data_IF_332712499233
#
_entry.id   IF_332712499233
#
_cell.length_a   1.000
_cell.length_b   1.000
_cell.length_c   1.000
_cell.angle_alpha   90.00
_cell.angle_beta   90.00
_cell.angle_gamma   90.00
#
_symmetry.space_group_name_H-M   'P 1'
#
loop_
_entity.id
_entity.type
_entity.pdbx_description
1 polymer ?
#
# COMPACT_ATOMS: atom_id res chain seq x y z
N UNK A 1 -21.66 -8.61 -13.42
CA UNK A 1 -20.31 -7.97 -13.38
C UNK A 1 -19.07 -8.85 -12.97
N UNK A 2 -18.40 -8.77 -13.75
CA UNK A 2 -17.16 -10.12 -12.53
C UNK A 2 -16.06 -9.71 -11.56
N UNK A 3 -16.16 -10.26 -10.96
CA UNK A 3 -15.02 -9.97 -9.77
C UNK A 3 -13.42 -9.72 -9.84
N UNK A 4 -13.39 -8.46 -9.26
CA UNK A 4 -11.61 -8.02 -9.75
C UNK A 4 -11.30 -8.34 -8.49
N UNK A 5 -10.12 -8.83 -9.15
CA UNK A 5 -9.00 -9.44 -8.03
C UNK A 5 -7.73 -8.39 -7.62
N UNK A 6 -7.43 -8.26 -7.12
CA UNK A 6 -5.64 -7.59 -6.74
C UNK A 6 -5.36 -7.91 -5.59
N UNK A 7 -3.98 -8.39 -5.79
CA UNK A 7 -2.90 -8.86 -4.80
C UNK A 7 -2.19 -7.88 -4.18
N UNK A 8 -2.53 -7.32 -3.11
CA UNK A 8 -1.63 -6.80 -2.33
C UNK A 8 -0.42 -6.92 -1.84
N UNK A 9 0.52 -6.58 -1.84
CA UNK A 9 1.97 -6.75 -1.04
C UNK A 9 2.24 -5.85 -0.07
N UNK A 10 2.80 -5.97 0.66
CA UNK A 10 3.49 -4.99 1.31
C UNK A 10 4.11 -5.73 2.34
N UNK A 11 5.13 -5.01 3.12
CA UNK A 11 6.46 -5.14 4.40
C UNK A 11 5.76 -5.18 5.79
N UNK A 12 5.02 -4.33 5.98
CA UNK A 12 4.86 -3.70 7.15
C UNK A 12 3.09 -4.55 7.84
N UNK A 13 2.89 -4.71 9.17
CA UNK A 13 2.20 -5.10 9.94
C UNK A 13 0.88 -4.34 9.67
N UNK A 14 1.07 -2.62 9.54
CA UNK A 14 0.36 -1.26 9.86
C UNK A 14 -0.68 -1.39 8.53
N UNK A 15 0.03 -1.73 7.22
CA UNK A 15 -0.40 -1.33 5.65
C UNK A 15 -1.75 -2.71 5.72
N UNK A 16 -1.09 -3.61 6.01
CA UNK A 16 -2.14 -4.85 6.07
C UNK A 16 -2.82 -5.04 7.39
N UNK A 17 -3.31 -4.55 8.45
CA UNK A 17 -4.07 -4.65 9.81
C UNK A 17 -3.73 -5.77 10.22
N UNK A 18 -2.35 -6.19 10.34
CA UNK A 18 -2.21 -7.77 10.80
C UNK A 18 -3.06 -8.78 9.99
N UNK A 19 -3.46 -9.02 8.94
CA UNK A 19 -4.59 -9.75 8.25
C UNK A 19 -3.70 -11.07 8.02
N UNK A 20 -4.22 -12.13 8.26
CA UNK A 20 -3.89 -12.97 7.75
C UNK A 20 -3.75 -13.26 6.28
N UNK A 21 -2.07 -13.65 5.26
CA UNK A 21 -2.58 -13.60 4.69
C UNK A 21 -3.18 -14.57 3.83
N UNK A 22 -3.97 -13.81 2.24
CA UNK A 22 -5.03 -14.49 1.74
C UNK A 22 -6.17 -12.98 1.41
N UNK A 23 -7.22 -13.73 1.14
CA UNK A 23 -8.64 -12.87 0.22
C UNK A 23 -9.05 -12.26 2.14
N UNK A 24 -9.63 -11.18 2.26
CA UNK A 24 -9.79 -10.18 2.70
C UNK A 24 -11.48 -9.90 2.92
N UNK A 25 -12.34 -10.49 4.03
CA UNK A 25 -13.63 -9.62 3.71
C UNK A 25 -13.69 -8.17 3.38
N UNK A 26 -15.00 -8.00 3.15
CA UNK A 26 -15.15 -6.82 2.46
C UNK A 26 -15.23 -6.20 4.20
N UNK A 27 -16.05 -6.26 5.16
CA UNK A 27 -15.96 -5.94 6.09
C UNK A 27 -14.86 -5.63 6.91
N UNK A 28 -14.02 -6.00 6.76
CA UNK A 28 -12.61 -6.11 6.95
C UNK A 28 -11.45 -5.42 6.31
N UNK A 29 -11.85 -4.56 5.66
CA UNK A 29 -10.29 -4.17 4.55
C UNK A 29 -9.35 -3.55 5.41
N UNK A 30 -8.11 -3.71 5.19
CA UNK A 30 -7.10 -2.99 5.85
C UNK A 30 -7.04 -1.86 5.45
N UNK A 31 -5.76 -1.00 5.94
CA UNK A 31 -5.71 0.49 5.15
C UNK A 31 -5.58 0.69 4.18
N UNK A 32 -4.54 0.06 3.63
CA UNK A 32 -3.69 0.10 2.07
C UNK A 32 -4.44 -0.29 1.09
N UNK A 33 -6.03 -1.15 1.54
CA UNK A 33 -7.18 -1.58 0.38
C UNK A 33 -8.16 -0.98 0.81
N UNK A 34 -8.47 -0.43 1.96
CA UNK A 34 -9.22 1.08 1.65
C UNK A 34 -8.97 1.94 0.84
N UNK A 35 -7.18 2.80 1.21
CA UNK A 35 -6.96 3.53 0.06
C UNK A 35 -7.13 2.73 -1.44
N UNK A 36 -6.54 2.21 -1.60
CA UNK A 36 -6.55 1.55 -3.17
C UNK A 36 -8.21 1.47 -3.73
N UNK A 37 -8.99 1.07 -3.27
CA UNK A 37 -10.49 0.77 -2.95
C UNK A 37 -11.35 2.35 -3.58
N UNK A 38 -10.50 3.34 -2.48
CA UNK A 38 -10.84 4.72 -2.19
C UNK A 38 -10.20 5.22 -3.94
N UNK A 39 -9.32 4.73 -4.03
CA UNK A 39 -8.43 5.67 -5.23
C UNK A 39 -9.19 5.56 -6.58
N UNK A 40 -9.84 4.09 -6.40
CA UNK A 40 -10.45 3.87 -8.16
C UNK A 40 -11.47 4.22 -8.53
N UNK A 41 -12.59 4.80 -7.35
CA UNK A 41 -13.62 5.54 -7.37
C UNK A 41 -15.05 4.13 -7.80
N UNK A 42 -14.61 2.74 -7.64
CA UNK A 42 -15.50 1.85 -7.93
C UNK A 42 -16.63 1.76 -7.44
N UNK A 43 -17.44 1.50 -7.50
CA UNK A 43 -18.68 0.92 -6.41
C UNK A 43 -18.88 -0.39 -6.94
N UNK A 44 -17.87 -1.40 -7.86
CA UNK A 44 -17.96 -2.61 -7.78
C UNK A 44 -17.14 -3.03 -6.87
N UNK A 45 -17.44 -4.47 -6.52
CA UNK A 45 -16.50 -5.65 -5.70
C UNK A 45 -14.87 -5.59 -6.17
N UNK A 46 -14.06 -4.92 -5.58
CA UNK A 46 -12.94 -5.48 -5.95
C UNK A 46 -12.60 -6.49 -4.63
N UNK A 47 -11.99 -7.34 -5.26
CA UNK A 47 -11.13 -8.70 -3.57
C UNK A 47 -9.83 -8.67 -3.75
N UNK A 48 -9.64 -8.21 -2.16
CA UNK A 48 -8.28 -8.07 -2.33
C UNK A 48 -7.76 -9.37 -1.70
N UNK A 49 -6.65 -9.43 -2.45
CA UNK A 49 -5.73 -10.77 -1.52
C UNK A 49 -4.25 -9.76 -1.17
N UNK A 50 -4.52 -9.95 0.74
CA UNK A 50 -2.95 -9.51 1.33
C UNK A 50 -1.88 -10.47 1.41
N UNK A 51 -0.83 -10.22 1.04
CA UNK A 51 0.54 -10.85 1.24
C UNK A 51 1.83 -9.75 1.57
N UNK A 52 2.55 -10.57 2.68
CA UNK A 52 3.78 -9.85 3.17
C UNK A 52 4.90 -10.15 2.42
N UNK A 53 5.50 -9.14 1.70
CA UNK A 53 6.92 -9.50 0.52
C UNK A 53 7.62 -10.62 1.25
N UNK A 54 8.09 -10.54 2.34
CA UNK A 54 8.53 -11.82 2.71
C UNK A 54 7.73 -13.14 2.21
N UNK A 55 6.58 -13.50 2.56
CA UNK A 55 5.56 -14.68 1.72
C UNK A 55 5.85 -14.48 0.51
N UNK A 56 6.14 -13.81 -0.36
CA UNK A 56 6.02 -14.29 -1.91
C UNK A 56 7.56 -14.65 -2.49
N UNK A 57 7.23 -15.86 -3.10
CA UNK A 57 8.59 -16.59 -3.10
C UNK A 57 8.84 -16.24 -4.67
N UNK A 58 10.20 -15.88 -4.17
CA UNK A 58 11.25 -15.06 -5.15
C UNK A 58 11.46 -16.65 -6.77
N UNK A 59 10.55 -16.06 -7.88
CA UNK A 59 10.91 -16.88 -8.75
C UNK A 59 11.74 -16.26 -9.97
N UNK A 60 12.63 -15.33 -10.03
CA UNK A 60 13.42 -14.65 -10.02
C UNK A 60 14.70 -15.01 -9.96
N UNK A 61 15.67 -15.81 -11.16
CA UNK A 61 16.84 -16.77 -11.00
C UNK A 61 17.98 -15.53 -11.76
N UNK A 62 17.50 -14.68 -12.20
CA UNK A 62 18.29 -13.98 -13.21
C UNK A 62 19.31 -12.73 -12.04
N UNK A 63 20.12 -11.93 -12.68
CA UNK A 63 20.92 -10.95 -11.99
C UNK A 63 19.73 -9.60 -11.65
N UNK A 64 18.91 -9.88 -10.54
CA UNK A 64 18.69 -8.43 -10.07
C UNK A 64 19.07 -7.38 -9.03
N UNK A 65 19.49 -6.27 -9.56
CA UNK A 65 20.27 -5.32 -8.26
C UNK A 65 19.44 -5.92 -6.94
N UNK A 66 18.57 -5.42 -6.76
CA UNK A 66 17.53 -5.56 -5.51
C UNK A 66 16.88 -6.72 -4.88
N UNK A 67 16.35 -6.94 -3.60
CA UNK A 67 15.51 -7.41 -2.94
C UNK A 67 13.90 -7.32 -3.32
N UNK A 68 13.57 -5.86 -3.48
CA UNK A 68 12.34 -5.70 -4.00
C UNK A 68 12.00 -5.42 -5.60
N UNK A 69 12.84 -5.17 -6.00
CA UNK A 69 12.61 -5.67 -7.47
C UNK A 69 12.59 -6.97 -8.25
N UNK A 70 12.84 -7.91 -7.35
CA UNK A 70 12.96 -9.67 -7.54
C UNK A 70 11.74 -10.08 -6.95
N UNK A 71 10.89 -8.98 -5.55
CA UNK A 71 9.52 -9.51 -5.32
C UNK A 71 8.61 -8.67 -5.97
N UNK A 72 8.55 -7.86 -6.82
CA UNK A 72 7.72 -6.67 -7.46
C UNK A 72 7.29 -8.35 -8.69
N UNK A 73 8.26 -8.70 -9.45
CA UNK A 73 8.75 -9.12 -10.01
C UNK A 73 8.25 -10.54 -10.22
N UNK A 74 8.22 -10.89 -9.20
CA UNK A 74 7.63 -12.57 -8.33
C UNK A 74 5.81 -12.11 -7.94
N UNK A 75 5.80 -11.58 -7.62
CA UNK A 75 4.44 -10.90 -7.06
C UNK A 75 3.65 -11.24 -8.47
N UNK A 76 4.41 -10.29 -9.50
CA UNK A 76 2.97 -10.01 -10.91
C UNK A 76 3.50 -11.42 -11.51
N UNK A 77 4.38 -12.36 -11.32
CA UNK A 77 4.79 -13.31 -12.18
C UNK A 77 3.91 -14.38 -11.38
N UNK A 78 3.58 -14.42 -9.93
CA UNK A 78 2.41 -15.22 -8.91
C UNK A 78 1.12 -14.68 -9.58
N UNK A 79 1.17 -13.03 -10.18
CA UNK A 79 -0.45 -12.82 -10.35
C UNK A 79 -0.78 -13.33 -11.44
N UNK A 80 -0.35 -13.57 -12.54
CA UNK A 80 -0.78 -14.02 -13.53
C UNK A 80 -0.14 -15.71 -13.88
N UNK A 81 0.30 -16.75 -13.04
CA UNK A 81 0.65 -17.55 -12.99
C UNK A 81 -0.09 -18.24 -12.57
N UNK A 82 -0.57 -17.34 -11.65
CA UNK A 82 -1.26 -18.56 -10.39
C UNK A 82 -0.96 -18.53 -9.27
N UNK A 83 -1.58 -17.87 -7.64
CA UNK A 83 -0.97 -18.54 -6.77
C UNK A 83 -2.03 -18.81 -5.41
N UNK A 84 -1.74 -20.02 -5.47
CA UNK A 84 -2.50 -21.34 -4.53
C UNK A 84 -4.05 -21.32 -5.58
N UNK A 85 -3.98 -21.39 -6.74
CA UNK A 85 -4.81 -21.74 -7.80
C UNK A 85 -5.49 -20.82 -8.43
N UNK A 86 -5.15 -19.13 -8.31
CA UNK A 86 -5.96 -18.17 -8.41
C UNK A 86 -4.71 -17.26 -8.96
N UNK A 87 -5.71 -16.65 -10.05
CA UNK A 87 -5.19 -15.36 -11.02
C UNK A 87 -5.58 -14.09 -10.43
N UNK A 88 -4.69 -12.65 -10.65
CA UNK A 88 -5.37 -12.18 -10.22
C UNK A 88 -5.35 -10.45 -11.73
N UNK A 89 -6.06 -9.58 -11.44
CA UNK A 89 -6.56 -8.71 -12.56
C UNK A 89 -5.15 -7.45 -12.57
N UNK A 90 -4.54 -7.63 -11.24
CA UNK A 90 -3.55 -6.18 -10.85
C UNK A 90 -2.84 -6.81 -9.68
N UNK A 91 -1.96 -5.75 -9.76
CA UNK A 91 -0.69 -5.61 -8.18
C UNK A 91 -0.76 -4.52 -7.76
N UNK A 92 -0.63 -4.45 -6.33
CA UNK A 92 -0.50 -3.10 -5.68
C UNK A 92 0.92 -3.73 -5.02
N UNK A 93 2.04 -2.67 -4.73
CA UNK A 93 3.36 -3.11 -4.00
C UNK A 93 3.41 -2.28 -3.25
N UNK A 94 3.40 -2.01 -1.86
CA UNK A 94 3.74 -0.99 -0.93
C UNK A 94 4.46 -0.82 0.04
N UNK A 95 5.94 -0.46 0.18
CA UNK A 95 6.77 -0.44 0.94
C UNK A 95 7.27 0.56 1.97
N UNK A 96 8.25 0.51 2.99
CA UNK A 96 8.46 1.53 3.89
C UNK A 96 9.92 1.86 3.35
N UNK A 97 10.25 3.40 3.23
CA UNK A 97 11.39 3.64 2.59
C UNK A 97 12.42 3.20 3.54
N UNK A 98 12.53 3.72 4.56
CA UNK A 98 13.25 3.25 6.03
C UNK A 98 14.33 4.06 5.86
N UNK A 99 14.31 5.30 5.42
CA UNK A 99 15.28 6.34 5.74
C UNK A 99 16.03 6.24 4.48
N UNK A 100 16.88 7.19 4.07
CA UNK A 100 18.23 7.65 2.95
C UNK A 100 18.44 6.77 2.70
N UNK A 101 19.19 5.40 3.14
CA UNK A 101 19.81 4.83 2.91
C UNK A 101 18.98 3.71 1.33
N UNK A 102 17.61 3.64 1.42
CA UNK A 102 16.60 2.80 0.46
C UNK A 102 15.76 4.10 -0.28
N UNK A 103 16.87 5.24 -0.79
CA UNK A 103 16.42 6.46 -1.44
C UNK A 103 15.84 5.45 -2.77
N UNK A 104 17.14 5.34 -3.61
CA UNK A 104 16.70 4.12 -4.75
C UNK A 104 15.83 2.72 -4.75
N UNK A 105 14.94 2.56 -3.69
CA UNK A 105 13.84 1.62 -3.56
C UNK A 105 12.69 1.76 -4.71
N UNK A 106 12.06 2.63 -4.92
CA UNK A 106 10.86 2.77 -5.82
C UNK A 106 11.90 2.55 -7.21
N UNK A 107 13.28 2.53 -7.63
CA UNK A 107 14.01 2.43 -8.84
C UNK A 107 13.85 1.19 -9.02
N UNK A 108 14.49 0.80 -7.79
CA UNK A 108 14.40 -0.91 -7.89
C UNK A 108 13.26 -1.63 -8.15
N UNK A 109 12.30 -1.43 -7.61
CA UNK A 109 10.48 -1.82 -7.89
C UNK A 109 10.31 -1.52 -9.50
N UNK A 110 10.70 -0.84 -9.61
CA UNK A 110 10.13 -0.48 -10.97
C UNK A 110 11.60 -1.34 -11.97
N UNK A 111 12.50 -1.32 -11.60
CA UNK A 111 12.87 -2.17 -12.25
C UNK A 111 12.16 -3.94 -12.61
N UNK A 112 12.11 -4.19 -11.27
CA UNK A 112 11.30 -5.15 -11.11
C UNK A 112 9.87 -5.94 -11.87
N UNK A 113 8.94 -4.27 -12.51
CA UNK A 113 8.08 -5.02 -12.44
C UNK A 113 8.25 -4.55 -14.22
N UNK A 114 9.48 -3.45 -14.59
CA UNK A 114 9.70 -3.40 -15.87
C UNK A 114 10.37 -4.82 -16.74
N UNK A 115 11.12 -5.19 -16.05
CA UNK A 115 11.23 -7.23 -16.64
C UNK A 115 10.25 -7.63 -16.53
N UNK A 116 9.28 -7.56 -15.92
CA UNK A 116 8.12 -8.99 -16.11
C UNK A 116 7.23 -8.14 -17.46
N UNK A 117 6.99 -7.27 -17.26
CA UNK A 117 5.97 -6.53 -18.30
C UNK A 117 4.96 -5.57 -17.91
N UNK A 118 4.55 -5.06 -17.85
CA UNK A 118 3.50 -4.05 -17.11
C UNK A 118 1.94 -4.43 -18.36
N UNK A 119 2.35 -4.77 -19.39
CA UNK A 119 1.01 -5.56 -20.22
C UNK A 119 0.70 -6.70 -20.04
N UNK A 120 1.29 -7.55 -19.06
CA UNK A 120 0.71 -8.57 -18.78
C UNK A 120 0.29 -8.12 -17.61
N UNK A 121 0.85 -8.16 -16.54
CA UNK A 121 -0.51 -7.28 -15.62
C UNK A 121 0.59 -5.96 -15.07
N UNK A 122 -1.03 -5.77 -14.83
CA UNK A 122 -0.55 -3.88 -13.89
C UNK A 122 -0.14 -4.04 -12.54
N UNK A 123 0.75 -3.05 -12.80
CA UNK A 123 1.27 -3.17 -11.30
C UNK A 123 1.60 -1.82 -10.21
N UNK A 124 0.60 -1.59 -9.54
CA UNK A 124 1.21 0.24 -8.88
C UNK A 124 1.97 0.17 -7.72
N UNK A 125 3.21 0.91 -7.98
CA UNK A 125 3.94 0.44 -6.71
C UNK A 125 4.17 2.19 -6.17
N UNK A 126 4.22 1.51 -4.61
CA UNK A 126 4.37 3.24 -3.96
C UNK A 126 5.66 2.48 -2.74
N UNK A 127 6.02 3.77 -2.38
CA UNK A 127 6.80 3.74 -1.37
C UNK A 127 6.56 5.36 -0.44
N UNK A 128 6.26 4.09 0.56
CA UNK A 128 5.96 5.69 2.10
C UNK A 128 7.65 5.87 2.66
N UNK A 129 7.40 7.09 1.93
CA UNK A 129 9.00 8.06 2.41
C UNK A 129 8.78 7.92 4.27
N UNK A 130 10.06 7.52 5.20
CA UNK A 130 10.15 7.19 6.21
C UNK A 130 9.14 5.89 6.49
N UNK A 131 7.68 5.86 6.41
CA UNK A 131 6.98 4.56 6.81
C UNK A 131 5.53 5.23 6.57
N UNK A 132 4.43 3.79 6.33
CA UNK A 132 3.70 4.22 5.80
C UNK A 132 2.43 4.75 7.18
N UNK A 133 3.29 4.96 8.42
CA UNK A 133 2.74 6.22 9.52
C UNK A 133 2.26 7.11 8.87
N UNK A 134 3.50 7.65 8.05
CA UNK A 134 3.59 8.82 8.03
C UNK A 134 2.21 9.33 6.71
N UNK A 135 1.54 8.60 5.94
CA UNK A 135 0.25 8.96 5.70
C UNK A 135 -0.59 9.16 6.60
N UNK A 136 -0.73 8.24 7.35
CA UNK A 136 -1.85 7.44 8.70
C UNK A 136 -1.81 9.01 9.84
N UNK A 137 -0.67 10.09 9.58
CA UNK A 137 -0.93 11.21 10.56
C UNK A 137 -1.32 12.32 9.92
N UNK A 138 -1.46 12.48 8.53
CA UNK A 138 -1.32 13.37 7.65
C UNK A 138 -2.55 14.47 7.61
N UNK A 139 -3.65 13.19 8.08
CA UNK A 139 -5.14 14.06 7.53
C UNK A 139 -5.69 14.51 9.59
N UNK A 140 -6.20 15.18 10.03
CA UNK A 140 -6.85 15.59 11.08
C UNK A 140 -8.45 15.34 10.94
N UNK A 141 -9.15 15.45 9.76
CA UNK A 141 -10.26 14.65 9.78
C UNK A 141 -10.40 12.99 10.06
N UNK A 142 -9.14 11.89 9.49
CA UNK A 142 -8.99 11.19 9.69
C UNK A 142 -8.52 10.47 10.97
N UNK A 143 -7.84 10.99 11.56
CA UNK A 143 -7.00 11.25 12.94
C UNK A 143 -8.27 11.40 14.06
N UNK A 144 -9.09 12.15 14.06
CA UNK A 144 -10.17 12.29 14.60
C UNK A 144 -11.35 11.53 14.58
N UNK A 145 -11.82 10.92 13.08
CA UNK A 145 -12.22 9.80 13.80
C UNK A 145 -11.98 8.47 13.90
N UNK A 146 -10.74 8.16 14.24
CA UNK A 146 -10.37 7.67 14.62
C UNK A 146 -9.71 7.62 15.92
N UNK A 147 -10.52 8.64 16.36
CA UNK A 147 -10.38 8.84 18.02
C UNK A 147 -8.87 9.10 18.58
N UNK A 148 -7.97 9.48 17.69
CA UNK A 148 -7.12 10.13 17.75
C UNK A 148 -6.87 11.65 17.75
N UNK A 149 -5.96 12.56 18.48
CA UNK A 149 -5.45 14.07 18.57
C UNK A 149 -5.05 14.63 17.18
N UNK A 150 -6.11 15.19 16.84
CA UNK A 150 -5.77 16.00 15.68
C UNK A 150 -5.39 17.12 16.03
N UNK A 151 -4.74 17.64 17.15
CA UNK A 151 -4.05 18.93 17.02
C UNK A 151 -2.35 18.65 16.89
N UNK A 152 -2.19 17.18 16.60
CA UNK A 152 -0.75 16.41 16.80
C UNK A 152 -0.42 16.51 15.37
N UNK A 153 -1.40 16.83 14.63
CA UNK A 153 -1.10 16.28 13.60
C UNK A 153 0.07 16.69 12.47
N UNK A 154 0.90 16.50 11.90
CA UNK A 154 1.82 17.05 11.10
C UNK A 154 1.81 17.60 9.92
N UNK A 155 2.05 19.03 9.30
CA UNK A 155 2.29 19.15 8.40
C UNK A 155 3.09 18.82 7.31
N UNK A 156 3.86 18.06 7.65
CA UNK A 156 5.11 17.27 6.78
C UNK A 156 4.99 16.26 7.10
N UNK A 157 4.18 15.27 7.02
CA UNK A 157 4.33 14.14 7.92
C UNK A 157 6.10 13.06 7.82
N UNK A 158 6.07 13.36 6.00
CA UNK A 158 7.23 12.48 5.52
C UNK A 158 8.83 13.35 5.99
N UNK A 159 8.81 14.31 6.82
CA UNK A 159 10.06 14.87 7.15
C UNK A 159 9.97 14.52 8.53
N UNK A 160 8.92 13.77 9.10
CA UNK A 160 9.00 13.15 10.88
C UNK A 160 9.92 11.89 10.79
N UNK A 161 11.06 12.55 11.71
CA UNK A 161 12.01 11.01 11.41
C UNK A 161 11.68 9.91 12.62
N UNK A 162 10.23 10.10 13.23
CA UNK A 162 9.86 8.62 13.72
C UNK A 162 8.50 8.15 13.34
N UNK A 163 8.06 8.55 12.10
CA UNK A 163 6.52 8.54 11.94
C UNK A 163 5.63 7.47 13.41
N UNK A 164 6.26 6.34 13.52
CA UNK A 164 5.63 5.31 14.37
C UNK A 164 5.06 6.03 16.05
N UNK A 165 6.29 6.87 16.37
CA UNK A 165 6.59 7.54 17.52
C UNK A 165 4.95 8.30 17.39
N UNK A 166 5.25 9.25 16.49
CA UNK A 166 4.12 10.17 16.24
C UNK A 166 2.88 10.01 16.48
N UNK A 167 2.85 8.90 15.81
CA UNK A 167 1.21 8.21 15.33
C UNK A 167 1.11 7.37 16.34
N UNK A 168 1.81 6.47 17.64
CA UNK A 168 1.55 6.22 19.55
C UNK A 168 1.60 7.69 19.87
N UNK A 169 1.89 8.60 19.97
CA UNK A 169 1.67 9.60 20.59
C UNK A 169 0.20 10.58 20.33
N UNK A 170 -0.31 10.34 19.04
CA UNK A 170 -1.58 10.65 18.06
C UNK A 170 -2.83 9.98 18.90
N UNK A 171 -2.45 8.71 18.59
CA UNK A 171 -3.93 7.96 18.83
C UNK A 171 -3.57 6.91 20.40
N UNK A 172 -2.33 7.35 21.20
CA UNK A 172 -2.40 7.18 22.59
C UNK A 172 -2.27 5.20 22.26
N UNK A 173 -1.70 4.95 21.93
CA UNK A 173 -0.86 3.55 21.79
C UNK A 173 0.58 3.82 21.83
N UNK A 174 1.45 2.59 22.25
CA UNK A 174 2.51 1.87 22.38
C UNK A 174 3.52 1.38 21.61
N UNK A 175 4.24 1.28 20.89
CA UNK A 175 5.12 0.41 19.99
C UNK A 175 4.08 -0.03 19.00
N UNK A 176 3.35 0.75 18.36
CA UNK A 176 2.31 0.66 17.48
C UNK A 176 1.46 -0.28 17.30
N UNK A 177 1.32 -0.84 18.54
CA UNK A 177 0.44 -2.33 19.19
C UNK A 177 -1.21 -1.42 19.06
N UNK A 178 -2.06 -1.89 18.20
CA UNK A 178 -3.09 -1.29 18.10
C UNK A 178 -3.58 -0.29 16.89
N UNK A 179 -2.81 -0.34 16.49
CA UNK A 179 -2.23 1.16 15.00
C UNK A 179 -3.66 0.15 14.16
N UNK A 180 -3.38 -0.84 13.52
CA UNK A 180 -4.17 -1.14 12.55
C UNK A 180 -5.69 -0.63 12.44
N UNK A 181 -5.78 -1.36 13.63
CA UNK A 181 -7.66 -0.71 13.17
C UNK A 181 -7.82 0.58 13.13
N UNK A 182 -7.20 1.53 13.95
CA UNK A 182 -6.81 2.66 13.64
C UNK A 182 -6.98 3.76 12.33
N UNK A 183 -5.93 3.01 11.76
CA UNK A 183 -5.41 3.19 10.69
C UNK A 183 -6.59 2.59 9.33
N UNK A 184 -7.47 1.84 9.48
CA UNK A 184 -8.47 1.32 8.75
C UNK A 184 -9.53 2.32 8.53
N UNK A 185 -9.16 2.99 9.89
CA UNK A 185 -10.61 4.47 10.14
C UNK A 185 -10.44 5.16 9.36
N UNK A 186 -8.61 5.57 9.90
CA UNK A 186 -8.08 6.92 8.89
C UNK A 186 -7.73 7.11 7.85
N UNK A 187 -8.46 5.83 7.01
CA UNK A 187 -8.11 5.79 5.52
C UNK A 187 -9.53 5.47 4.85
N UNK A 188 -10.47 5.10 5.86
CA UNK A 188 -11.45 5.86 5.47
C UNK A 188 -12.25 6.78 5.39
N UNK A 189 -11.54 7.50 6.23
CA UNK A 189 -12.39 8.98 6.45
C UNK A 189 -11.44 10.31 5.95
N UNK A 190 -10.08 9.90 5.94
CA UNK A 190 -9.19 11.03 5.61
C UNK A 190 -9.00 11.45 4.10
N UNK A 191 -9.27 13.12 3.84
CA UNK A 191 -9.12 13.50 2.56
C UNK A 191 -8.14 13.12 2.11
N UNK A 192 -8.16 12.19 0.99
CA UNK A 192 -7.01 11.70 -0.36
C UNK A 192 -6.24 12.78 -0.79
N UNK A 193 -7.19 14.28 -1.24
CA UNK A 193 -6.41 14.82 -1.86
C UNK A 193 -5.61 15.92 -0.58
N UNK A 194 -6.04 15.93 0.65
CA UNK A 194 -5.14 16.41 1.66
C UNK A 194 -3.86 15.54 2.23
N UNK A 195 -3.84 13.84 2.04
CA UNK A 195 -2.83 12.90 2.37
C UNK A 195 -2.00 13.32 0.38
N UNK A 196 -2.58 13.45 -0.44
CA UNK A 196 -1.77 14.12 -1.84
C UNK A 196 -0.55 15.30 -1.27
N UNK A 197 -1.29 16.52 -0.64
CA UNK A 197 -0.74 17.07 -0.22
C UNK A 197 0.47 17.18 0.51
N UNK A 198 0.19 16.48 2.14
CA UNK A 198 0.94 16.52 2.82
C UNK A 198 2.00 15.68 2.45
N UNK A 199 1.77 14.48 1.71
CA UNK A 199 2.87 13.69 1.22
C UNK A 199 3.12 13.53 0.10
N UNK A 200 4.27 14.45 -0.78
CA UNK A 200 3.64 14.64 -2.23
C UNK A 200 5.02 13.63 -2.73
N UNK A 201 5.83 13.10 -1.78
CA UNK A 201 6.76 12.15 -2.19
C UNK A 201 6.55 10.35 -2.22
N UNK A 202 5.88 10.46 -1.45
CA UNK A 202 4.99 9.21 -0.90
C UNK A 202 3.83 8.60 -1.81
N UNK A 203 2.86 9.44 -0.75
CA UNK A 203 1.14 8.98 -0.67
C UNK A 203 0.85 9.08 -2.52
N UNK A 204 1.31 11.10 -2.94
CA UNK A 204 0.88 11.54 -4.44
C UNK A 204 1.40 10.82 -5.54
N UNK A 205 2.78 10.22 -5.61
CA UNK A 205 2.81 8.99 -6.64
C UNK A 205 2.29 8.05 -6.50
N UNK A 206 2.11 7.85 -5.67
CA UNK A 206 1.08 6.27 -5.23
C UNK A 206 0.15 6.19 -5.70
N UNK A 207 -0.53 7.61 -5.10
CA UNK A 207 -1.97 7.58 -5.76
C UNK A 207 -2.08 7.76 -7.55
N UNK A 208 -1.42 8.59 -8.03
CA UNK A 208 -1.26 9.13 -9.15
C UNK A 208 -0.78 7.12 -9.96
N UNK A 209 0.26 6.22 -9.33
CA UNK A 209 0.29 5.00 -10.12
C UNK A 209 -1.11 4.29 -9.96
N UNK A 210 -2.01 3.87 -8.80
CA UNK A 210 -2.99 3.35 -8.83
C UNK A 210 -4.11 3.98 -10.14
N UNK A 211 -4.37 5.16 -9.93
CA UNK A 211 -4.90 5.81 -10.80
C UNK A 211 -4.82 5.68 -12.51
N UNK A 212 -3.48 5.34 -12.65
CA UNK A 212 -3.19 5.10 -14.04
C UNK A 212 -3.12 3.62 -14.78
N UNK A 213 -2.98 2.85 -13.53
CA UNK A 213 -2.66 1.46 -13.72
C UNK A 213 -3.59 0.41 -13.12
N UNK A 214 -4.30 0.80 -11.97
CA UNK A 214 -5.47 0.12 -11.37
C UNK A 214 -6.60 0.21 -11.66
N UNK A 215 -7.26 1.72 -11.91
CA UNK A 215 -8.13 2.32 -12.89
C UNK A 215 -8.54 1.84 -14.05
N UNK A 216 -8.06 1.89 -14.62
CA UNK A 216 -8.37 0.80 -16.47
C UNK A 216 -7.94 -0.14 -16.10
N UNK A 217 -7.51 -1.00 -15.11
CA UNK A 217 -7.41 -2.46 -15.27
C UNK A 217 -9.14 -3.16 -14.68
N UNK A 218 -9.71 -2.35 -13.85
CA UNK A 218 -10.99 -2.44 -12.68
C UNK A 218 -11.69 -2.28 -13.85
N UNK A 219 -11.48 -0.77 -14.61
CA UNK A 219 -12.82 -0.17 -14.48
C UNK A 219 -13.32 -0.63 -16.21
N UNK A 220 -12.58 -1.50 -16.52
CA UNK A 220 -13.12 -1.83 -18.30
C UNK A 220 -13.69 -3.34 -18.31
N UNK A 221 -14.29 -3.63 -17.13
CA UNK A 221 -15.24 -5.03 -17.38
C UNK A 221 -16.57 -4.94 -16.81
#
# INVERSE_FOLDING_TARGET
MSEVRVLLVSEGRHELADCLEGYVPAEALPPLAILVHRMTGMDGTIRFCCRRGKSIRNVHRGKMSSGWGKKVYSAMWCATNGMEGETFDAVVVVVDRDGPRNAERLAEMQQGRNMYGDSRCPCALGVAVEAFDAWMIADPQGIAAAGGDATKTHANPEETRLPKDAADAIFGTHGGTGLGPKYAIVAEKADLARLEKACPQGFAPFADEVRRRIVPAVGGR
#
